data_IF_096857225665
#
_entry.id   IF_096857225665
#
_cell.length_a   1.000
_cell.length_b   1.000
_cell.length_c   1.000
_cell.angle_alpha   90.00
_cell.angle_beta   90.00
_cell.angle_gamma   90.00
#
_symmetry.space_group_name_H-M   'P 1'
#
loop_
_entity.id
_entity.type
_entity.pdbx_description
1 polymer ?
#
# COMPACT_ATOMS: atom_id res chain seq x y z
N UNK A 1 -35.36 1.67 -57.45
CA UNK A 1 -34.00 1.10 -57.35
C UNK A 1 -33.27 1.80 -56.55
N UNK A 2 -32.36 1.77 -55.91
CA UNK A 2 -31.83 2.50 -54.44
C UNK A 2 -32.10 3.19 -53.64
N UNK A 3 -32.23 3.41 -52.29
CA UNK A 3 -30.62 3.34 -51.67
C UNK A 3 -30.98 2.65 -50.06
N UNK A 4 -29.81 1.43 -50.01
CA UNK A 4 -28.55 1.11 -49.33
C UNK A 4 -29.32 1.92 -47.57
N UNK A 5 -29.83 0.88 -46.88
CA UNK A 5 -29.31 0.69 -45.30
C UNK A 5 -27.84 1.22 -45.19
N UNK A 6 -27.51 1.91 -44.05
CA UNK A 6 -26.31 2.22 -43.62
C UNK A 6 -26.45 2.00 -42.08
N UNK A 7 -26.29 0.78 -41.65
CA UNK A 7 -26.56 0.51 -40.03
C UNK A 7 -25.04 0.70 -39.78
N UNK A 8 -25.50 2.26 -38.76
CA UNK A 8 -24.28 2.81 -38.08
C UNK A 8 -23.93 1.61 -37.18
N UNK A 9 -23.10 0.59 -36.90
CA UNK A 9 -22.84 0.00 -35.98
C UNK A 9 -21.68 0.70 -35.24
N UNK A 10 -22.27 1.61 -34.74
CA UNK A 10 -21.31 2.06 -33.76
C UNK A 10 -20.51 1.32 -32.61
N UNK A 11 -19.50 0.51 -33.43
CA UNK A 11 -18.51 -0.52 -32.76
C UNK A 11 -17.91 0.18 -31.11
N UNK A 12 -18.57 -0.02 -30.21
CA UNK A 12 -18.29 0.17 -28.90
C UNK A 12 -16.71 -0.28 -28.83
N UNK A 13 -15.84 0.48 -29.02
CA UNK A 13 -14.74 0.55 -28.50
C UNK A 13 -14.62 0.51 -27.01
N UNK A 14 -15.14 -0.84 -26.63
CA UNK A 14 -14.65 -1.57 -25.01
C UNK A 14 -13.41 -0.65 -24.85
N UNK A 15 -12.79 -0.07 -24.89
CA UNK A 15 -11.61 0.56 -23.73
C UNK A 15 -11.74 -0.31 -22.48
N UNK A 16 -11.25 -2.00 -22.77
CA UNK A 16 -10.77 -2.59 -21.81
C UNK A 16 -9.23 -2.04 -21.12
N UNK A 17 -9.59 -0.18 -20.24
CA UNK A 17 -8.66 0.06 -19.47
C UNK A 17 -8.60 -1.71 -18.44
N UNK A 18 -7.23 -2.24 -18.72
CA UNK A 18 -6.72 -3.35 -18.08
C UNK A 18 -6.13 -2.88 -16.88
N UNK A 19 -6.92 -2.51 -15.76
CA UNK A 19 -6.50 -1.38 -14.55
C UNK A 19 -5.76 -2.35 -13.92
N UNK A 20 -4.10 -2.44 -14.31
CA UNK A 20 -3.20 -3.91 -13.69
C UNK A 20 -3.40 -3.57 -12.06
N UNK A 21 -3.94 -3.92 -11.47
CA UNK A 21 -4.15 -4.02 -10.10
C UNK A 21 -3.02 -4.92 -9.74
N UNK A 22 -2.42 -4.75 -8.53
CA UNK A 22 -1.17 -4.91 -7.82
C UNK A 22 -0.74 -6.68 -8.01
N UNK A 23 -0.30 -7.38 -8.06
CA UNK A 23 -0.25 -8.70 -8.29
C UNK A 23 0.22 -9.41 -7.30
N UNK A 24 -0.99 -10.63 -7.13
CA UNK A 24 -1.16 -11.85 -6.17
C UNK A 24 -0.16 -12.70 -6.42
N UNK A 25 -0.49 -13.72 -5.19
CA UNK A 25 0.39 -15.03 -5.77
C UNK A 25 -0.39 -16.04 -4.87
N UNK A 26 0.09 -17.44 -4.53
CA UNK A 26 -0.83 -18.22 -3.93
C UNK A 26 0.01 -18.42 -2.83
N UNK A 27 -0.97 -19.01 -1.72
CA UNK A 27 0.68 -18.99 -0.08
C UNK A 27 1.05 -20.74 0.03
N UNK A 28 1.89 -19.90 0.49
CA UNK A 28 3.16 -21.12 0.46
C UNK A 28 3.26 -21.52 1.86
N UNK A 29 3.92 -22.42 2.27
CA UNK A 29 4.57 -22.03 3.55
C UNK A 29 5.09 -21.47 4.56
N UNK A 30 4.56 -21.34 5.77
CA UNK A 30 4.67 -19.74 6.63
C UNK A 30 6.37 -19.80 6.62
N UNK A 31 7.45 -20.53 7.11
CA UNK A 31 8.19 -20.54 7.55
C UNK A 31 9.21 -19.99 5.57
N UNK A 32 8.79 -20.39 4.53
CA UNK A 32 9.27 -20.11 3.77
C UNK A 32 8.88 -18.97 2.43
N UNK A 33 8.00 -18.05 3.51
CA UNK A 33 7.49 -16.87 2.90
C UNK A 33 8.72 -15.73 3.48
N UNK A 34 8.84 -14.81 2.74
CA UNK A 34 9.89 -13.41 2.49
C UNK A 34 9.63 -12.00 1.95
N UNK A 35 9.48 -11.06 2.63
CA UNK A 35 9.26 -9.93 2.50
C UNK A 35 10.37 -8.72 2.06
N UNK A 36 10.23 -8.49 0.90
CA UNK A 36 11.68 -7.30 0.73
C UNK A 36 10.73 -6.33 0.93
N UNK A 37 11.23 -5.25 1.57
CA UNK A 37 10.57 -3.79 2.48
C UNK A 37 12.00 -2.85 1.79
N UNK A 38 12.94 -3.27 1.12
CA UNK A 38 13.65 -1.84 0.93
C UNK A 38 13.50 -0.85 0.30
N UNK A 39 12.97 -0.10 1.35
CA UNK A 39 12.66 1.74 0.61
C UNK A 39 13.19 2.20 -0.57
N UNK A 40 14.38 1.90 -1.13
CA UNK A 40 14.91 2.68 -2.32
C UNK A 40 14.07 2.34 -3.56
N UNK A 41 13.83 0.79 -3.75
CA UNK A 41 12.76 0.30 -4.37
C UNK A 41 11.58 0.69 -3.92
N UNK A 42 11.14 0.74 -2.96
CA UNK A 42 9.92 1.62 -2.67
C UNK A 42 9.55 3.07 -3.08
N UNK A 43 10.63 3.65 -2.94
CA UNK A 43 10.66 5.40 -3.38
C UNK A 43 10.79 5.23 -4.63
N UNK A 44 11.46 4.51 -5.36
CA UNK A 44 11.00 4.24 -7.47
C UNK A 44 10.10 3.66 -8.13
N UNK A 45 9.70 2.74 -7.26
CA UNK A 45 8.43 1.64 -7.50
C UNK A 45 7.54 1.65 -6.62
N UNK A 46 7.66 1.83 -5.27
CA UNK A 46 6.54 1.76 -4.41
C UNK A 46 5.82 2.84 -4.63
N UNK A 47 4.19 2.90 -4.77
CA UNK A 47 3.44 4.39 -4.68
C UNK A 47 3.17 4.94 -3.13
N UNK A 48 3.60 5.59 -2.85
CA UNK A 48 3.73 6.72 -1.60
C UNK A 48 2.27 7.06 -1.56
N UNK A 49 1.25 6.80 -0.93
CA UNK A 49 0.33 7.62 -0.59
C UNK A 49 0.71 8.99 0.62
N UNK A 50 1.21 9.94 0.25
CA UNK A 50 1.08 10.75 1.05
C UNK A 50 -0.35 11.53 1.93
N UNK A 51 -0.28 11.26 3.16
CA UNK A 51 -1.23 11.94 4.26
C UNK A 51 -0.66 13.38 5.14
N UNK A 52 -1.05 14.64 4.59
CA UNK A 52 -0.49 15.43 5.17
C UNK A 52 -1.70 15.42 6.59
N UNK A 53 -1.00 15.13 7.72
CA UNK A 53 -1.83 15.20 9.26
C UNK A 53 -1.55 16.58 10.41
N UNK A 54 -3.06 17.26 10.90
CA UNK A 54 -2.58 18.26 11.87
C UNK A 54 -1.77 18.73 12.76
N UNK A 55 -1.08 19.06 13.48
CA UNK A 55 -0.29 18.89 14.57
C UNK A 55 -0.92 18.44 15.92
N UNK A 56 -2.38 19.21 16.28
CA UNK A 56 -2.93 18.12 16.99
C UNK A 56 -3.41 16.71 17.39
N UNK A 57 -2.93 16.33 16.63
CA UNK A 57 -3.22 14.60 16.37
C UNK A 57 -1.85 13.64 16.13
N UNK A 58 -0.48 14.29 17.36
CA UNK A 58 0.80 13.69 17.83
C UNK A 58 0.45 13.06 19.00
N UNK A 59 -0.50 12.89 19.74
CA UNK A 59 -0.87 12.41 20.57
C UNK A 59 -1.38 10.87 20.77
N UNK A 60 -2.01 10.19 19.40
CA UNK A 60 -2.77 9.36 19.27
C UNK A 60 -2.10 8.33 18.25
N UNK A 61 -1.08 7.33 18.98
CA UNK A 61 -0.84 6.28 17.99
C UNK A 61 -1.83 5.13 17.35
N UNK A 62 -3.14 5.68 17.56
CA UNK A 62 -4.00 5.04 16.58
C UNK A 62 -4.48 5.52 15.51
N UNK A 63 -4.05 7.10 14.82
CA UNK A 63 -4.18 7.46 13.87
C UNK A 63 -3.67 7.22 12.53
N UNK A 64 -2.77 6.22 12.45
CA UNK A 64 -2.03 5.89 11.80
C UNK A 64 -1.95 4.47 11.23
N UNK A 65 -3.49 3.87 11.85
CA UNK A 65 -3.66 2.59 11.29
C UNK A 65 -3.97 1.93 10.05
N UNK A 66 -3.12 0.73 9.70
CA UNK A 66 -3.73 0.34 8.43
C UNK A 66 -5.05 -0.20 8.53
N UNK A 67 -5.79 0.16 7.74
CA UNK A 67 -7.75 -0.41 7.43
C UNK A 67 -7.23 -1.00 6.54
N UNK A 68 -9.07 -1.89 6.21
CA UNK A 68 -9.01 -2.19 5.09
C UNK A 68 -9.24 -1.67 4.14
N UNK A 69 -9.60 -0.72 4.03
CA UNK A 69 -9.91 0.46 2.93
C UNK A 69 -8.53 1.19 2.22
N UNK A 70 -7.77 1.37 3.52
CA UNK A 70 -6.39 1.90 3.10
C UNK A 70 -5.63 0.44 2.25
N UNK A 71 -5.71 -0.57 3.12
CA UNK A 71 -5.00 -1.81 2.28
C UNK A 71 -5.73 -2.07 0.91
N UNK A 72 -6.85 -2.17 0.52
CA UNK A 72 -7.52 -2.19 -0.77
C UNK A 72 -6.75 -1.13 -1.94
N UNK A 73 -6.74 0.34 -1.34
CA UNK A 73 -6.21 1.49 -1.85
C UNK A 73 -4.35 1.42 -2.40
N UNK A 74 -4.20 0.52 -1.41
CA UNK A 74 -2.66 0.39 -1.82
C UNK A 74 -2.79 -0.83 -2.82
N UNK A 75 -3.66 -2.07 -3.08
CA UNK A 75 -3.62 -2.65 -3.69
C UNK A 75 -4.16 -2.69 -5.05
N UNK A 76 -4.95 -1.81 -5.58
CA UNK A 76 -5.77 -1.08 -6.28
C UNK A 76 -4.98 -0.20 -7.72
N UNK A 77 -3.66 0.32 -7.17
CA UNK A 77 -2.55 0.63 -7.78
C UNK A 77 -2.18 0.19 -9.60
N UNK A 78 -2.73 0.97 -10.40
CA UNK A 78 -2.65 0.55 -11.50
C UNK A 78 -0.86 0.45 -12.52
N UNK A 79 -0.21 0.67 -11.57
CA UNK A 79 1.31 0.61 -12.20
C UNK A 79 2.31 0.01 -11.64
N UNK A 80 1.60 -0.81 -10.58
CA UNK A 80 2.64 -1.38 -9.15
C UNK A 80 2.76 -2.77 -9.89
N UNK A 81 3.77 -3.56 -10.40
CA UNK A 81 3.50 -5.06 -10.92
C UNK A 81 4.06 -6.03 -10.00
N UNK A 82 4.41 -5.54 -9.01
CA UNK A 82 5.20 -6.11 -8.41
C UNK A 82 4.30 -7.41 -7.47
N UNK A 83 4.76 -8.43 -6.80
CA UNK A 83 3.52 -9.20 -6.25
C UNK A 83 4.11 -9.28 -4.53
N UNK A 84 2.95 -8.27 -4.35
CA UNK A 84 3.18 -8.01 -3.00
C UNK A 84 2.22 -8.83 -1.72
N UNK A 85 1.07 -9.50 -2.20
CA UNK A 85 0.02 -10.50 -1.70
C UNK A 85 0.50 -11.67 -1.84
N UNK A 86 -0.01 -12.77 -0.75
CA UNK A 86 -0.57 -14.08 -1.06
C UNK A 86 -2.01 -13.77 -0.72
N UNK A 87 -2.74 -14.47 -1.86
CA UNK A 87 -3.83 -14.78 -1.56
C UNK A 87 -4.90 -16.01 -2.12
N UNK A 88 -5.56 -16.59 -1.25
CA UNK A 88 -6.64 -17.61 -2.17
C UNK A 88 -7.57 -17.20 -2.95
N UNK A 89 -8.45 -15.97 -3.35
CA UNK A 89 -9.30 -15.82 -4.11
C UNK A 89 -10.42 -15.73 -2.71
N UNK A 90 -10.22 -15.88 -1.38
CA UNK A 90 -11.31 -16.05 -0.60
C UNK A 90 -11.12 -15.06 0.55
N UNK A 91 -10.01 -14.61 0.85
CA UNK A 91 -9.78 -13.65 2.18
C UNK A 91 -10.50 -12.30 1.51
N UNK A 92 -11.37 -11.86 2.09
CA UNK A 92 -12.15 -10.25 2.27
C UNK A 92 -11.90 -9.46 3.17
N UNK A 93 -11.59 -10.53 4.02
CA UNK A 93 -10.98 -9.51 5.66
C UNK A 93 -9.70 -9.59 6.37
N UNK A 94 -9.07 -8.92 6.67
CA UNK A 94 -7.50 -9.06 7.20
C UNK A 94 -7.44 -8.50 9.20
N UNK A 95 -6.89 -8.89 9.45
CA UNK A 95 -5.86 -7.96 10.52
C UNK A 95 -4.52 -7.38 10.27
N UNK A 96 -4.32 -6.53 10.91
CA UNK A 96 -3.23 -5.93 11.04
C UNK A 96 -2.50 -5.93 12.21
N UNK A 97 -1.49 -6.41 12.25
CA UNK A 97 -0.56 -6.56 13.72
C UNK A 97 0.66 -5.56 13.12
N UNK A 98 0.95 -4.86 13.90
CA UNK A 98 2.26 -4.29 14.35
C UNK A 98 3.92 -4.94 14.78
N UNK A 99 4.59 -4.71 13.43
CA UNK A 99 6.10 -6.04 14.12
C UNK A 99 7.17 -4.75 14.77
N UNK A 100 6.96 -4.62 16.09
CA UNK A 100 7.15 -3.74 16.91
C UNK A 100 9.14 -3.84 17.08
N UNK A 101 9.12 -4.93 16.48
CA UNK A 101 10.80 -5.76 16.90
C UNK A 101 12.05 -5.28 15.44
N UNK A 102 11.39 -5.12 14.91
CA UNK A 102 12.12 -4.83 13.64
C UNK A 102 11.87 -2.93 13.07
N UNK A 103 10.76 -2.41 13.94
CA UNK A 103 10.49 -1.04 13.96
C UNK A 103 12.22 -0.13 13.87
N UNK A 104 11.93 0.88 13.18
CA UNK A 104 13.37 1.75 13.16
C UNK A 104 13.17 3.00 13.22
N UNK A 105 14.34 4.31 13.76
CA UNK A 105 13.78 5.53 13.91
C UNK A 105 15.14 6.52 13.27
N UNK A 106 14.91 6.85 12.39
CA UNK A 106 15.86 7.76 11.90
C UNK A 106 15.85 9.47 11.85
N UNK A 107 17.34 9.85 11.96
CA UNK A 107 16.83 11.43 12.39
C UNK A 107 18.33 11.94 11.32
N UNK A 108 17.72 12.98 10.49
CA UNK A 108 18.34 13.92 9.23
C UNK A 108 18.41 15.03 9.50
N UNK A 109 18.90 16.13 10.19
CA UNK A 109 18.82 16.84 10.27
C UNK A 109 17.80 17.58 11.23
N UNK A 110 16.62 18.37 10.74
CA UNK A 110 15.55 18.48 11.38
C UNK A 110 14.57 17.56 11.59
N UNK A 111 14.29 16.48 10.69
CA UNK A 111 13.60 15.96 10.75
C UNK A 111 13.90 14.38 11.40
N UNK A 112 12.66 13.68 11.55
CA UNK A 112 12.54 12.48 12.69
C UNK A 112 11.95 11.35 11.51
N UNK A 113 12.25 11.03 11.24
CA UNK A 113 11.48 9.49 10.34
C UNK A 113 11.00 8.48 11.18
N UNK A 114 10.17 7.47 11.72
CA UNK A 114 9.46 6.72 12.10
C UNK A 114 9.46 5.56 10.79
N UNK A 115 10.06 4.14 10.78
CA UNK A 115 9.33 3.43 10.17
C UNK A 115 9.41 2.30 10.58
N UNK A 116 7.67 1.73 10.07
CA UNK A 116 7.50 0.90 11.29
C UNK A 116 6.45 -0.17 9.82
N UNK A 117 6.71 -1.86 10.61
CA UNK A 117 6.04 -2.56 9.43
C UNK A 117 5.22 -3.45 10.29
N UNK A 118 4.40 -3.58 9.10
CA UNK A 118 2.45 -4.01 9.90
C UNK A 118 2.62 -5.29 8.63
N UNK A 119 1.87 -6.36 9.63
CA UNK A 119 2.16 -7.74 9.09
C UNK A 119 0.67 -7.65 8.62
N UNK A 120 -0.02 -8.31 7.69
CA UNK A 120 -1.33 -8.60 7.31
C UNK A 120 -1.38 -9.84 7.28
N UNK A 121 -2.71 -10.31 7.92
CA UNK A 121 -2.97 -11.82 8.27
C UNK A 121 -4.69 -11.71 7.81
N UNK A 122 -4.54 -12.97 7.47
CA UNK A 122 -6.03 -13.43 6.83
C UNK A 122 -6.84 -14.08 8.56
N UNK A 123 -7.86 -14.46 7.73
CA UNK A 123 -8.91 -15.31 8.49
C UNK A 123 -8.25 -16.77 9.31
N UNK A 124 -7.57 -17.19 8.44
CA UNK A 124 -6.64 -18.50 8.93
C UNK A 124 -5.50 -18.62 9.46
N UNK A 125 -5.57 -17.32 10.16
CA UNK A 125 -3.93 -16.79 10.70
C UNK A 125 -2.36 -16.55 9.77
N UNK A 126 -2.76 -16.94 8.24
CA UNK A 126 -1.42 -16.73 7.84
C UNK A 126 -0.91 -15.33 7.40
N UNK A 127 0.14 -15.28 7.50
CA UNK A 127 0.78 -14.23 6.76
C UNK A 127 0.43 -13.59 5.39
N UNK A 128 -0.28 -12.82 4.91
CA UNK A 128 -0.27 -12.69 3.16
C UNK A 128 0.16 -11.28 2.97
N UNK A 129 0.62 -10.32 3.42
CA UNK A 129 1.69 -9.56 3.06
C UNK A 129 2.12 -8.56 4.11
N UNK A 130 3.01 -7.88 4.09
CA UNK A 130 3.48 -6.95 4.99
C UNK A 130 3.46 -5.39 4.25
N UNK A 131 2.96 -4.36 5.07
CA UNK A 131 2.65 -2.83 5.13
C UNK A 131 3.66 -2.45 5.48
N UNK A 132 4.57 -1.41 4.79
CA UNK A 132 5.59 -0.24 5.07
C UNK A 132 4.98 0.90 5.98
N UNK A 133 4.98 1.14 7.12
CA UNK A 133 4.69 2.60 7.16
C UNK A 133 5.45 3.63 7.37
N UNK A 134 6.06 4.42 6.46
CA UNK A 134 6.71 5.40 7.28
C UNK A 134 6.59 6.91 7.53
N UNK A 135 6.21 7.63 8.92
CA UNK A 135 6.01 8.71 9.31
C UNK A 135 7.21 9.91 9.43
N UNK A 136 7.18 10.89 8.72
CA UNK A 136 8.00 11.83 9.05
C UNK A 136 7.66 13.07 9.34
N UNK A 137 8.50 13.58 10.98
CA UNK A 137 8.26 14.44 11.09
C UNK A 137 9.62 15.80 11.22
N UNK A 138 8.98 17.13 10.89
CA UNK A 138 9.63 17.93 10.89
C UNK A 138 9.93 18.68 12.59
N UNK A 139 11.01 19.16 12.70
CA UNK A 139 11.01 19.65 13.98
C UNK A 139 11.71 21.45 13.37
N UNK A 140 11.31 21.52 12.65
CA UNK A 140 11.30 23.41 12.57
C UNK A 140 10.37 24.27 12.98
N UNK A 141 10.15 24.61 13.97
CA UNK A 141 10.00 25.29 14.81
C UNK A 141 9.53 26.97 13.72
N UNK A 142 8.29 27.05 13.51
CA UNK A 142 8.18 28.15 13.16
C UNK A 142 6.02 28.63 12.21
N UNK A 143 5.83 27.14 12.11
CA UNK A 143 4.59 26.96 11.29
C UNK A 143 4.20 25.49 11.52
N UNK A 144 2.57 25.21 11.86
CA UNK A 144 2.47 23.82 12.04
C UNK A 144 2.49 23.39 11.45
N UNK A 145 4.19 22.44 10.92
CA UNK A 145 4.73 21.13 10.11
C UNK A 145 3.82 19.77 10.53
N UNK A 146 3.08 19.82 9.13
CA UNK A 146 1.79 18.48 9.28
C UNK A 146 3.01 17.04 9.55
N UNK A 147 2.63 16.31 9.69
CA UNK A 147 3.08 15.22 9.87
C UNK A 147 2.85 14.20 8.33
N UNK A 148 4.05 13.52 7.79
CA UNK A 148 3.94 12.72 6.54
C UNK A 148 3.85 11.67 6.82
N UNK A 149 2.88 10.84 6.59
CA UNK A 149 2.67 9.24 6.77
C UNK A 149 2.46 8.73 4.96
N UNK A 150 3.44 7.82 4.93
CA UNK A 150 3.90 7.35 3.69
C UNK A 150 2.98 5.24 4.03
N UNK A 151 2.55 4.65 2.96
CA UNK A 151 2.71 3.67 3.38
C UNK A 151 2.86 3.03 1.97
N UNK A 152 3.48 1.59 2.09
CA UNK A 152 3.75 0.81 0.76
C UNK A 152 4.15 -0.24 1.39
N UNK A 153 3.51 -1.37 0.00
CA UNK A 153 3.60 -2.82 0.01
C UNK A 153 4.97 -3.26 -0.09
N UNK A 154 5.47 -4.31 0.88
CA UNK A 154 6.82 -4.62 0.77
C UNK A 154 6.26 -6.12 -0.96
N UNK A 155 7.31 -6.17 -1.13
CA UNK A 155 7.40 -7.26 -2.45
C UNK A 155 8.02 -8.75 -1.66
N UNK A 156 6.53 -9.99 -2.52
CA UNK A 156 6.99 -11.10 -1.62
C UNK A 156 8.49 -11.31 -2.79
N UNK A 157 9.66 -12.17 -2.17
CA UNK A 157 10.69 -12.56 -2.91
C UNK A 157 10.62 -14.07 -3.38
#
# INVERSE_FOLDING_TARGET
MRLTSIVTIIQSASVFVTILAVKTTWHIDEDAKAFDCNLDLLRVYGIQTIHPVSPWRQYFPGLYQVTDEKFDELLQKPNDKRIVMYSDNSSTNYRFQELNNISSQRRTGGKSTDIDYISVVDLKDRQCAVVMREVTRSSETHESVEDIVTFALCNIR
#
